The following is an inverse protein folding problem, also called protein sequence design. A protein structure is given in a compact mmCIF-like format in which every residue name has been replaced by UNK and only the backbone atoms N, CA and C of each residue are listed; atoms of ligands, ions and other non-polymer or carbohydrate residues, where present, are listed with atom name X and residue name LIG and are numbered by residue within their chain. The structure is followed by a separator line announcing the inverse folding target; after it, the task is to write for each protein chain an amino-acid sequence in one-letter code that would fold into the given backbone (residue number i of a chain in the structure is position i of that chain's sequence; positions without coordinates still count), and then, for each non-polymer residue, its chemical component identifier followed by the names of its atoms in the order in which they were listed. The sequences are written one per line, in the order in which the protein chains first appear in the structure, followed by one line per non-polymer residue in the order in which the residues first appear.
data_IF_297469583302
#
_entry.id   IF_297469583302
#
_cell.length_a   1.000
_cell.length_b   1.000
_cell.length_c   1.000
_cell.angle_alpha   90.00
_cell.angle_beta   90.00
_cell.angle_gamma   90.00
#
_symmetry.space_group_name_H-M   'P 1'
#
loop_
_entity.id
_entity.type
_entity.pdbx_description
1 polymer ?
#
# COMPACT_ATOMS: atom_id res chain seq x y z
N UNK A 1 0.65 14.69 -6.49
CA UNK A 1 1.51 13.60 -5.52
C UNK A 1 2.14 13.09 -6.06
N UNK A 2 3.16 12.51 -5.84
CA UNK A 2 4.32 11.95 -6.50
C UNK A 2 3.80 10.43 -5.66
N UNK A 3 3.75 9.54 -6.61
CA UNK A 3 3.64 7.82 -6.20
C UNK A 3 5.08 7.32 -5.81
N UNK A 4 4.55 6.02 -4.87
CA UNK A 4 6.19 5.18 -3.90
C UNK A 4 7.39 5.30 -5.28
N UNK A 5 6.92 5.01 -6.64
CA UNK A 5 7.98 5.03 -7.74
C UNK A 5 8.61 6.23 -8.45
N UNK A 6 7.90 7.18 -8.42
CA UNK A 6 8.35 8.09 -8.57
C UNK A 6 9.64 8.64 -7.57
N UNK A 7 9.40 8.96 -6.13
CA UNK A 7 9.65 9.52 -5.01
C UNK A 7 11.18 8.44 -4.35
N UNK A 8 11.15 7.25 -4.60
CA UNK A 8 11.89 6.68 -5.32
C UNK A 8 13.50 6.89 -5.88
N UNK A 9 12.54 7.25 -7.18
CA UNK A 9 13.11 7.43 -8.40
C UNK A 9 13.68 8.24 -7.97
N UNK A 10 13.40 9.82 -7.23
CA UNK A 10 14.02 11.02 -7.21
C UNK A 10 15.24 11.03 -6.04
N UNK A 11 15.15 10.06 -4.88
CA UNK A 11 15.61 9.38 -3.68
C UNK A 11 17.06 8.96 -4.36
N UNK A 12 16.56 7.89 -5.37
CA UNK A 12 17.78 7.43 -5.81
C UNK A 12 19.17 8.06 -6.95
N UNK A 13 17.93 9.01 -7.31
CA UNK A 13 18.76 10.17 -8.46
C UNK A 13 19.82 10.93 -7.67
N UNK A 14 19.38 11.33 -6.47
CA UNK A 14 19.93 12.19 -5.67
C UNK A 14 21.11 11.22 -4.88
N UNK A 15 21.02 10.38 -4.71
CA UNK A 15 22.26 9.87 -4.19
C UNK A 15 23.55 9.05 -5.28
N UNK A 16 22.82 8.94 -6.42
CA UNK A 16 23.39 8.49 -7.84
C UNK A 16 25.12 9.39 -7.93
N UNK A 17 24.76 10.87 -8.00
CA UNK A 17 25.78 11.82 -7.55
C UNK A 17 26.60 12.25 -6.66
N UNK A 18 26.97 11.18 -5.75
CA UNK A 18 28.35 11.43 -4.54
C UNK A 18 28.96 12.33 -5.16
N UNK A 19 28.64 13.61 -4.69
CA UNK A 19 29.83 15.02 -4.96
C UNK A 19 31.12 14.77 -4.14
N UNK A 20 32.28 15.01 -4.60
CA UNK A 20 33.69 14.76 -4.08
C UNK A 20 33.74 15.54 -2.40
N UNK A 21 33.97 14.55 -2.06
CA UNK A 21 34.18 15.20 -0.66
C UNK A 21 33.05 14.63 0.81
N UNK A 22 32.49 14.57 -0.16
CA UNK A 22 30.86 13.44 0.41
C UNK A 22 31.04 12.23 0.67
N UNK A 23 30.00 11.48 1.33
CA UNK A 23 29.80 10.21 1.57
C UNK A 23 28.56 9.69 1.19
N UNK A 24 28.08 8.42 0.16
CA UNK A 24 26.90 8.10 0.23
C UNK A 24 26.07 7.95 1.79
N UNK A 25 26.35 7.91 2.87
CA UNK A 25 25.99 8.04 4.49
C UNK A 25 26.03 9.57 4.79
N UNK A 26 26.43 10.34 4.31
CA UNK A 26 26.01 11.64 4.39
C UNK A 26 25.19 12.03 3.59
N UNK A 27 24.75 11.46 1.95
CA UNK A 27 23.59 11.80 1.09
C UNK A 27 22.15 11.38 2.01
N UNK A 28 22.35 9.88 2.70
CA UNK A 28 21.74 9.54 3.43
C UNK A 28 21.21 10.02 4.90
N UNK A 29 21.77 11.22 5.35
CA UNK A 29 21.86 11.41 6.74
C UNK A 29 22.08 10.28 7.74
N UNK A 30 22.76 9.20 7.51
CA UNK A 30 23.12 8.14 8.48
C UNK A 30 23.97 8.84 9.61
N UNK A 31 24.28 9.97 10.07
CA UNK A 31 25.72 10.77 10.55
C UNK A 31 25.23 11.08 12.05
N UNK A 32 24.08 11.47 12.08
CA UNK A 32 23.77 11.76 13.68
C UNK A 32 23.16 10.52 14.18
N UNK A 33 23.34 10.58 15.82
CA UNK A 33 22.37 9.21 16.78
C UNK A 33 20.79 9.67 17.08
N UNK A 34 20.53 10.74 15.54
CA UNK A 34 18.98 11.23 15.80
C UNK A 34 18.23 9.82 14.78
N UNK A 35 17.17 9.95 15.39
CA UNK A 35 16.13 8.91 14.84
C UNK A 35 15.55 9.42 13.70
N UNK A 36 15.23 10.95 13.54
CA UNK A 36 14.94 11.43 12.56
C UNK A 36 15.57 11.51 11.45
N UNK A 37 16.72 11.43 11.30
CA UNK A 37 17.51 11.23 10.04
C UNK A 37 17.63 9.69 9.49
N UNK A 38 17.18 9.13 10.59
CA UNK A 38 17.10 7.29 9.72
C UNK A 38 15.68 6.90 9.26
N UNK A 39 14.87 8.40 9.52
CA UNK A 39 13.22 7.90 8.70
C UNK A 39 13.41 8.49 7.72
N UNK A 40 14.39 8.85 7.14
CA UNK A 40 14.98 8.90 5.40
C UNK A 40 15.23 7.30 4.68
N UNK A 41 16.18 6.72 5.55
CA UNK A 41 16.17 5.34 4.97
C UNK A 41 15.12 4.77 5.47
N UNK A 42 14.43 4.50 6.40
CA UNK A 42 13.13 4.21 6.23
C UNK A 42 11.92 3.87 5.30
N UNK A 43 12.02 5.03 5.31
CA UNK A 43 11.06 5.81 4.38
C UNK A 43 11.52 4.73 2.64
N UNK A 44 12.50 5.54 2.62
CA UNK A 44 13.00 4.51 0.96
C UNK A 44 13.46 2.94 1.04
N UNK A 45 12.89 1.90 2.22
CA UNK A 45 12.91 0.78 2.06
C UNK A 45 10.87 0.62 1.83
N UNK A 46 9.57 1.81 2.69
CA UNK A 46 8.50 1.58 2.87
C UNK A 46 8.54 1.77 1.27
N UNK A 47 8.76 3.07 0.47
CA UNK A 47 8.85 2.91 -0.61
C UNK A 47 8.75 1.55 -2.16
N UNK A 48 9.98 1.10 -1.87
CA UNK A 48 10.63 0.25 -2.17
C UNK A 48 9.62 -1.19 -2.27
N UNK A 49 8.79 -1.12 -1.10
CA UNK A 49 8.01 -2.35 -0.55
C UNK A 49 6.50 -1.76 -0.64
N UNK A 50 6.53 -0.67 -1.15
CA UNK A 50 5.31 -0.59 -1.71
C UNK A 50 5.47 -0.86 -3.46
N UNK A 51 6.70 -0.30 -4.12
CA UNK A 51 6.63 -1.05 -5.51
C UNK A 51 6.82 -2.19 -5.76
N UNK A 52 7.22 -2.95 -4.65
CA UNK A 52 7.36 -4.36 -4.71
C UNK A 52 5.55 -5.24 -5.13
N UNK A 53 4.79 -4.46 -4.09
CA UNK A 53 3.44 -5.01 -3.71
C UNK A 53 2.49 -4.56 -4.91
N UNK A 54 2.65 -3.54 -5.31
CA UNK A 54 2.06 -2.96 -6.68
C UNK A 54 2.53 -3.85 -8.05
N UNK A 55 4.04 -4.28 -8.11
CA UNK A 55 4.47 -5.52 -8.85
C UNK A 55 3.58 -6.65 -8.94
N UNK A 56 3.58 -7.07 -7.66
CA UNK A 56 2.89 -8.69 -6.95
C UNK A 56 1.82 -8.55 -7.33
N UNK A 57 0.73 -7.48 -7.31
CA UNK A 57 -0.45 -6.93 -7.62
C UNK A 57 -0.88 -6.81 -9.09
N UNK A 58 0.25 -6.37 -9.75
CA UNK A 58 0.22 -6.42 -11.48
C UNK A 58 0.09 -7.73 -11.90
N UNK A 59 1.18 -8.39 -11.40
CA UNK A 59 1.37 -10.00 -12.01
C UNK A 59 -0.07 -10.74 -11.90
N UNK A 60 -0.61 -10.84 -10.64
CA UNK A 60 -1.57 -11.31 -10.40
C UNK A 60 -2.83 -10.97 -11.12
N UNK A 61 -2.93 -9.58 -11.91
CA UNK A 61 -3.97 -8.81 -12.71
C UNK A 61 -3.12 -9.61 -13.93
N UNK A 62 -2.50 -10.20 -14.40
CA UNK A 62 -1.97 -11.10 -15.41
C UNK A 62 -1.42 -9.91 -16.64
N UNK A 63 -0.81 -8.53 -15.73
CA UNK A 63 0.17 -7.68 -16.40
C UNK A 63 1.93 -8.56 -16.32
N UNK A 64 2.03 -8.29 -17.16
CA UNK A 64 3.92 -8.64 -17.56
C UNK A 64 4.61 -7.66 -16.74
N UNK A 65 5.10 -7.83 -15.91
CA UNK A 65 6.05 -7.01 -15.14
C UNK A 65 7.83 -7.67 -14.87
N UNK A 66 8.18 -8.59 -15.68
CA UNK A 66 9.09 -9.15 -15.65
C UNK A 66 10.46 -8.06 -15.89
N UNK A 67 10.18 -7.04 -16.62
CA UNK A 67 11.02 -6.55 -16.94
C UNK A 67 11.48 -4.96 -15.74
N UNK A 68 10.22 -5.02 -14.64
CA UNK A 68 10.72 -4.23 -13.95
C UNK A 68 11.35 -5.23 -12.59
N UNK A 69 11.34 -6.61 -12.61
CA UNK A 69 11.31 -7.66 -11.75
C UNK A 69 13.09 -7.57 -12.03
N UNK A 70 13.27 -7.59 -12.86
CA UNK A 70 14.90 -7.47 -13.51
C UNK A 70 15.16 -6.46 -12.95
N UNK A 71 14.65 -5.46 -13.07
CA UNK A 71 15.47 -4.07 -12.14
C UNK A 71 15.73 -3.98 -10.58
N UNK A 72 14.96 -4.30 -10.09
CA UNK A 72 14.12 -4.65 -8.85
C UNK A 72 15.58 -4.83 -7.92
N UNK A 73 16.42 -5.74 -8.10
CA UNK A 73 17.99 -6.04 -7.58
C UNK A 73 18.59 -4.82 -7.13
N UNK A 74 18.40 -4.02 -8.29
CA UNK A 74 19.72 -2.84 -8.43
C UNK A 74 18.93 -1.74 -7.29
N UNK A 75 17.68 -1.33 -7.66
CA UNK A 75 17.06 -0.85 -6.50
C UNK A 75 17.42 -0.93 -5.11
N UNK A 76 17.26 -2.36 -4.68
CA UNK A 76 16.82 -2.85 -3.74
C UNK A 76 18.69 -2.55 -2.59
N UNK A 77 19.68 -3.09 -3.82
CA UNK A 77 20.94 -2.44 -3.75
C UNK A 77 21.06 -1.59 -3.65
N UNK A 78 20.67 -0.55 -4.16
CA UNK A 78 20.85 1.17 -3.89
C UNK A 78 20.36 1.42 -2.54
N UNK A 79 19.52 0.23 -1.88
CA UNK A 79 19.50 0.92 -0.21
C UNK A 79 20.12 0.55 0.58
N UNK A 80 20.96 -0.55 0.35
CA UNK A 80 21.34 -1.29 1.69
C UNK A 80 23.28 -1.27 1.15
N UNK A 81 23.45 -0.87 -0.04
CA UNK A 81 25.12 -1.09 -0.71
C UNK A 81 26.14 0.30 0.57
N UNK A 82 26.76 -0.54 0.87
CA UNK A 82 27.93 0.19 1.81
C UNK A 82 28.83 1.58 1.01
N UNK A 83 29.39 2.38 1.62
CA UNK A 83 29.89 3.77 1.15
C UNK A 83 30.59 3.33 0.32
N UNK A 84 31.67 2.21 0.28
CA UNK A 84 32.92 1.54 -0.43
C UNK A 84 32.60 1.52 -2.11
N UNK A 85 31.30 0.91 -2.26
CA UNK A 85 30.34 0.60 -3.20
C UNK A 85 29.66 2.02 -4.33
N UNK A 86 29.45 2.84 -3.36
CA UNK A 86 29.21 4.58 -4.21
C UNK A 86 30.85 5.08 -4.57
N UNK A 87 31.57 4.90 -3.49
CA UNK A 87 33.13 5.73 -3.38
C UNK A 87 33.83 5.15 -4.97
N UNK A 88 33.79 3.44 -5.28
CA UNK A 88 34.13 3.31 -6.26
C UNK A 88 33.97 3.50 -7.96
N UNK A 89 32.26 4.52 -7.49
CA UNK A 89 32.12 4.69 -8.52
C UNK A 89 32.64 6.18 -8.77
N UNK A 90 33.45 6.84 -8.13
CA UNK A 90 34.29 8.36 -8.24
C UNK A 90 35.38 8.17 -9.12
N UNK A 91 35.83 7.23 -8.97
CA UNK A 91 37.10 6.22 -9.62
C UNK A 91 36.81 6.20 -11.21
N UNK A 92 35.70 5.97 -11.89
CA UNK A 92 36.16 6.22 -12.99
C UNK A 92 35.74 4.60 -13.40
N UNK A 93 35.30 3.90 -12.77
CA UNK A 93 34.88 2.26 -13.19
C UNK A 93 33.09 2.46 -13.30
N UNK A 94 32.49 2.69 -14.41
CA UNK A 94 31.48 2.85 -15.46
C UNK A 94 30.10 1.96 -14.75
N UNK A 95 30.56 1.51 -13.34
CA UNK A 95 28.71 1.01 -12.80
C UNK A 95 28.81 1.22 -11.45
N UNK A 96 28.12 2.50 -11.30
CA UNK A 96 27.42 3.19 -9.96
C UNK A 96 26.68 2.17 -9.43
N UNK A 97 26.33 2.01 -8.06
CA UNK A 97 25.10 0.96 -7.19
C UNK A 97 24.31 0.84 -8.28
N UNK A 98 23.63 2.25 -8.97
CA UNK A 98 22.21 2.11 -9.26
C UNK A 98 22.82 3.13 -11.05
N UNK A 99 22.16 2.33 -11.96
CA UNK A 99 22.64 3.04 -13.25
C UNK A 99 21.03 3.99 -13.73
N UNK A 100 21.25 5.13 -14.58
CA UNK A 100 20.41 5.59 -14.69
C UNK A 100 19.30 5.19 -15.67
N UNK A 101 19.72 4.09 -16.18
CA UNK A 101 18.33 3.07 -16.86
C UNK A 101 17.66 2.22 -15.66
N UNK A 102 18.22 2.04 -14.78
CA UNK A 102 17.24 1.23 -13.52
C UNK A 102 16.57 2.57 -13.18
N UNK A 103 17.11 3.47 -12.44
CA UNK A 103 15.93 5.04 -12.54
C UNK A 103 15.06 5.08 -13.69
N UNK A 104 15.35 5.36 -14.80
CA UNK A 104 13.99 5.58 -15.60
C UNK A 104 13.52 3.93 -15.91
N UNK A 105 13.72 3.15 -15.70
CA UNK A 105 12.79 2.22 -15.33
C UNK A 105 11.60 2.32 -14.18
N UNK A 106 12.22 2.97 -13.18
CA UNK A 106 11.47 2.88 -11.78
C UNK A 106 10.34 4.35 -12.27
N UNK A 107 10.96 5.62 -13.15
CA UNK A 107 10.27 6.70 -13.35
C UNK A 107 8.83 6.06 -14.64
N UNK A 108 9.36 5.01 -15.16
CA UNK A 108 8.16 4.51 -16.08
C UNK A 108 7.36 3.22 -15.19
N UNK A 109 7.73 2.96 -14.49
CA UNK A 109 7.18 1.86 -13.18
C UNK A 109 6.08 3.10 -12.49
N UNK A 110 6.46 4.24 -11.64
CA UNK A 110 5.50 5.38 -11.89
C UNK A 110 4.84 6.28 -12.37
N UNK A 111 5.05 6.78 -13.53
CA UNK A 111 3.80 6.37 -14.92
C UNK A 111 2.59 5.48 -14.55
N UNK A 112 3.22 4.41 -14.87
CA UNK A 112 2.29 3.23 -14.50
C UNK A 112 1.15 3.25 -13.65
N UNK A 113 1.99 3.41 -12.19
CA UNK A 113 1.29 3.11 -11.06
C UNK A 113 -0.28 4.99 -11.47
N UNK A 114 0.81 5.82 -11.62
CA UNK A 114 -0.51 6.68 -11.71
C UNK A 114 -1.19 6.56 -12.33
N UNK A 115 -1.23 6.06 -14.07
CA UNK A 115 -2.58 5.59 -14.75
C UNK A 115 -3.45 4.53 -14.54
N UNK A 116 -2.43 3.46 -13.20
CA UNK A 116 -3.52 2.34 -12.98
C UNK A 116 -4.13 2.69 -10.92
N UNK A 117 -3.65 3.61 -11.17
CA UNK A 117 -4.19 4.63 -9.22
C UNK A 117 -5.73 4.88 -10.52
N UNK A 118 -6.76 3.46 -9.82
CA UNK A 118 -8.27 4.00 -9.35
C UNK A 118 -7.56 4.37 -8.24
N UNK A 119 -7.40 5.78 -7.98
CA UNK A 119 -7.22 6.91 -6.76
C UNK A 119 -8.84 5.98 -6.14
N UNK A 120 -9.35 5.87 -5.33
CA UNK A 120 -10.25 6.12 -4.29
C UNK A 120 -10.09 7.30 -3.65
N UNK A 121 -10.37 7.68 -4.64
CA UNK A 121 -10.39 9.41 -3.70
C UNK A 121 -11.41 9.70 -2.74
N UNK A 122 -10.98 9.26 -1.57
CA UNK A 122 -11.95 9.52 -0.70
C UNK A 122 -12.93 10.78 -0.62
N UNK A 123 -13.84 11.09 -0.37
CA UNK A 123 -14.69 12.45 -0.33
C UNK A 123 -14.41 12.58 1.23
N UNK A 124 -14.47 13.86 1.67
CA UNK A 124 -14.59 14.53 3.01
C UNK A 124 -15.96 13.50 4.04
N UNK A 125 -16.73 13.57 3.33
CA UNK A 125 -17.82 12.83 3.90
C UNK A 125 -17.62 11.51 3.99
N UNK A 126 -17.05 10.87 2.99
CA UNK A 126 -16.52 9.24 3.14
C UNK A 126 -15.79 9.31 4.02
N UNK A 127 -14.91 9.05 4.11
CA UNK A 127 -13.76 9.62 4.95
C UNK A 127 -14.50 9.62 6.68
N UNK A 128 -15.49 10.92 6.70
CA UNK A 128 -16.03 10.72 8.40
C UNK A 128 -16.93 9.75 8.20
N UNK A 129 -17.84 9.62 7.55
CA UNK A 129 -18.54 7.89 7.44
C UNK A 129 -17.52 6.60 7.98
N UNK A 130 -16.49 6.90 7.34
CA UNK A 130 -15.47 5.34 7.76
C UNK A 130 -15.10 5.63 8.84
N UNK A 131 -14.55 6.79 9.48
CA UNK A 131 -14.04 7.14 10.49
C UNK A 131 -15.14 7.16 11.91
N UNK A 132 -16.40 7.27 11.39
CA UNK A 132 -17.19 7.00 12.28
C UNK A 132 -17.86 5.62 12.68
N UNK A 133 -17.79 4.90 11.30
CA UNK A 133 -17.82 3.13 11.47
C UNK A 133 -16.69 2.74 12.17
N UNK A 134 -15.38 2.87 12.16
CA UNK A 134 -14.27 2.32 12.91
C UNK A 134 -14.85 2.38 14.35
N UNK A 135 -15.31 4.02 14.76
CA UNK A 135 -15.77 4.12 15.98
C UNK A 135 -16.81 3.43 16.45
N UNK A 136 -17.61 3.15 15.94
CA UNK A 136 -18.81 2.29 16.10
C UNK A 136 -18.11 0.76 16.47
N UNK A 137 -17.16 0.48 15.73
CA UNK A 137 -16.81 -0.97 15.67
C UNK A 137 -15.65 -0.92 17.04
N UNK A 138 -15.54 -0.44 17.53
CA UNK A 138 -14.87 0.26 18.70
C UNK A 138 -15.21 -0.02 19.98
N UNK A 139 -16.48 0.67 20.06
CA UNK A 139 -17.57 1.06 20.80
C UNK A 139 -18.53 -0.85 21.32
N UNK A 140 -19.00 -1.11 20.07
CA UNK A 140 -19.52 -2.46 20.06
C UNK A 140 -18.34 -3.75 20.57
N UNK A 141 -16.90 -3.90 20.10
CA UNK A 141 -16.16 -4.53 20.74
C UNK A 141 -15.50 -4.35 22.61
N UNK A 142 -16.30 -3.04 22.68
CA UNK A 142 -16.00 -2.85 24.19
C UNK A 142 -17.29 -3.27 25.25
N UNK A 143 -18.58 -4.09 24.23
CA UNK A 143 -19.44 -4.34 25.49
C UNK A 143 -18.67 -5.31 25.74
N UNK A 144 -19.24 -5.94 27.66
CA UNK A 144 -18.77 -7.04 27.60
C UNK A 144 -19.18 -8.16 27.80
N UNK A 145 -19.87 -8.62 26.50
CA UNK A 145 -20.54 -9.99 25.87
C UNK A 145 -19.53 -10.25 24.63
N UNK A 146 -18.51 -9.66 24.52
CA UNK A 146 -17.19 -9.95 23.36
C UNK A 146 -16.43 -10.35 24.57
N UNK A 147 -16.55 -11.74 24.29
CA UNK A 147 -15.84 -12.82 24.51
C UNK A 147 -14.47 -13.43 23.54
N UNK A 148 -13.70 -12.65 23.54
CA UNK A 148 -12.67 -12.59 22.45
C UNK A 148 -11.40 -12.63 23.53
N UNK A 149 -10.51 -14.08 23.10
CA UNK A 149 -9.08 -14.19 23.58
C UNK A 149 -7.81 -12.95 23.50
N UNK A 150 -7.38 -13.07 24.74
CA UNK A 150 -6.30 -11.65 24.50
C UNK A 150 -5.83 -11.42 23.31
N UNK A 151 -4.79 -13.09 22.48
CA UNK A 151 -4.26 -12.15 20.86
C UNK A 151 -5.54 -11.65 20.04
N UNK A 152 -6.56 -12.30 20.21
CA UNK A 152 -7.64 -12.26 19.22
C UNK A 152 -7.98 -10.52 19.37
N UNK A 153 -8.00 -10.10 20.44
CA UNK A 153 -8.75 -9.04 20.95
C UNK A 153 -7.18 -8.19 20.25
N UNK A 154 -6.04 -7.99 20.85
CA UNK A 154 -4.66 -7.33 20.00
C UNK A 154 -4.74 -7.25 18.99
N UNK A 155 -5.29 -8.51 18.08
CA UNK A 155 -5.27 -8.51 16.75
C UNK A 155 -6.17 -7.45 16.29
N UNK A 156 -7.30 -7.80 16.96
CA UNK A 156 -8.63 -6.63 16.46
C UNK A 156 -8.67 -5.38 16.31
N UNK A 157 -7.82 -4.74 17.51
CA UNK A 157 -7.81 -3.93 17.89
C UNK A 157 -6.66 -2.75 17.56
N UNK A 158 -5.58 -3.79 16.73
CA UNK A 158 -4.64 -3.04 15.88
C UNK A 158 -4.46 -3.11 14.67
N UNK A 159 -5.79 -3.82 14.03
CA UNK A 159 -6.55 -3.90 12.73
C UNK A 159 -7.42 -2.64 12.40
N UNK A 160 -8.04 -2.26 13.41
CA UNK A 160 -9.11 -1.00 13.61
C UNK A 160 -8.14 -0.21 14.00
N UNK A 161 -7.22 -0.13 14.27
CA UNK A 161 -5.96 1.13 14.66
C UNK A 161 -4.93 1.61 13.47
N UNK A 162 -5.10 0.14 12.21
CA UNK A 162 -4.29 0.18 11.20
C UNK A 162 -5.39 1.12 10.46
N UNK A 163 -6.98 0.57 10.33
CA UNK A 163 -7.90 1.03 9.20
C UNK A 163 -8.03 2.57 9.63
N UNK A 164 -7.71 2.72 10.59
CA UNK A 164 -8.49 4.24 11.31
C UNK A 164 -7.38 5.04 10.76
N UNK A 165 -5.99 4.69 10.91
CA UNK A 165 -4.44 5.11 10.60
C UNK A 165 -4.97 5.51 8.80
N UNK A 166 -5.18 4.58 8.00
CA UNK A 166 -5.43 4.60 6.57
C UNK A 166 -6.71 6.00 6.25
N UNK A 167 -7.49 5.41 6.88
CA UNK A 167 -8.66 6.73 6.63
C UNK A 167 -8.37 8.31 7.62
N UNK A 168 -7.36 8.31 8.04
CA UNK A 168 -6.64 9.48 8.51
C UNK A 168 -5.77 10.21 7.38
N UNK A 169 -4.85 9.24 6.85
CA UNK A 169 -3.59 9.23 6.12
C UNK A 169 -3.86 9.20 4.51
N UNK A 170 -5.21 9.16 4.11
CA UNK A 170 -5.85 8.61 2.64
C UNK A 170 -5.65 9.57 1.62
N UNK A 171 -5.35 10.87 2.61
CA UNK A 171 -4.98 11.93 1.89
C UNK A 171 -3.48 12.04 1.33
N UNK A 172 -2.65 11.19 1.97
CA UNK A 172 -1.04 11.75 2.38
C UNK A 172 -0.08 10.20 1.51
N UNK A 173 -1.13 8.78 2.02
CA UNK A 173 -0.05 8.00 1.48
C UNK A 173 -0.83 6.71 0.47
N UNK A 174 -1.61 7.26 -0.42
CA UNK A 174 -2.78 6.63 -1.65
C UNK A 174 -3.60 5.58 -1.18
N UNK A 175 -4.05 4.54 -1.57
CA UNK A 175 -5.77 4.64 -1.90
C UNK A 175 -5.48 2.52 -1.47
N UNK A 176 -3.97 2.32 -2.13
CA UNK A 176 -3.85 0.79 -2.27
C UNK A 176 -3.52 0.11 -1.11
N UNK A 177 -2.63 0.77 -0.21
CA UNK A 177 -3.61 -0.24 1.49
C UNK A 177 -4.82 -0.24 1.94
N UNK A 178 -5.65 1.22 1.56
CA UNK A 178 -6.62 1.56 2.73
C UNK A 178 -7.87 0.20 2.28
N UNK A 179 -7.46 -0.18 0.76
CA UNK A 179 -8.37 -1.20 0.44
C UNK A 179 -8.26 -2.72 0.74
N UNK A 180 -6.87 -3.19 0.64
CA UNK A 180 -6.64 -4.39 1.81
C UNK A 180 -6.75 -4.64 3.21
N UNK A 181 -6.82 -3.47 3.96
CA UNK A 181 -6.89 -2.95 5.58
C UNK A 181 -8.35 -3.07 5.58
N UNK A 182 -9.19 -2.37 4.83
CA UNK A 182 -10.53 -3.02 4.58
C UNK A 182 -11.75 -3.76 4.78
N UNK A 183 -10.59 -4.76 3.25
CA UNK A 183 -11.27 -6.24 3.42
C UNK A 183 -11.18 -7.02 4.34
N UNK A 184 -9.87 -6.72 5.26
CA UNK A 184 -9.03 -8.22 6.06
C UNK A 184 -9.78 -7.54 7.68
N UNK A 185 -10.56 -5.99 7.46
CA UNK A 185 -11.24 -6.12 8.64
C UNK A 185 -12.84 -6.41 8.67
N UNK A 186 -13.14 -6.35 7.03
CA UNK A 186 -14.93 -6.97 6.42
C UNK A 186 -14.47 -8.26 7.26
N UNK A 187 -13.89 -8.92 6.96
CA UNK A 187 -13.83 -10.30 6.66
C UNK A 187 -13.73 -10.28 8.64
N UNK A 188 -12.82 -10.35 8.92
CA UNK A 188 -12.70 -10.40 10.79
C UNK A 188 -14.17 -9.77 11.54
N UNK A 189 -14.39 -9.03 11.21
CA UNK A 189 -15.48 -8.34 11.65
C UNK A 189 -16.95 -9.50 11.26
N UNK A 190 -16.94 -9.59 9.62
CA UNK A 190 -17.82 -11.20 9.37
C UNK A 190 -18.30 -11.71 10.27
N UNK A 191 -16.57 -12.26 10.37
CA UNK A 191 -16.81 -13.75 11.35
C UNK A 191 -17.04 -13.79 12.56
N UNK A 192 -16.73 -12.67 13.08
CA UNK A 192 -16.81 -12.09 14.56
C UNK A 192 -18.34 -12.01 14.86
N UNK A 193 -19.09 -11.33 13.83
CA UNK A 193 -20.77 -11.09 13.84
C UNK A 193 -21.56 -12.49 13.30
N UNK A 194 -20.88 -13.84 12.96
CA UNK A 194 -21.32 -14.40 12.74
C UNK A 194 -21.80 -15.20 13.84
N UNK A 195 -20.13 -15.69 14.84
CA UNK A 195 -19.82 -16.38 15.85
C UNK A 195 -21.00 -15.81 17.13
N UNK A 196 -21.25 -14.11 17.67
CA UNK A 196 -22.22 -13.70 18.02
C UNK A 196 -23.74 -14.08 17.87
N UNK A 197 -23.61 -14.09 16.84
CA UNK A 197 -25.07 -14.85 16.11
C UNK A 197 -25.90 -15.54 16.39
N UNK A 198 -24.77 -16.44 16.78
CA UNK A 198 -25.21 -17.91 17.29
C UNK A 198 -25.90 -17.66 18.70
N UNK A 199 -25.70 -16.82 19.18
CA UNK A 199 -26.18 -16.47 20.79
C UNK A 199 -27.46 -15.77 20.49
N UNK A 200 -28.48 -15.81 21.33
CA UNK A 200 -29.70 -14.96 21.39
C UNK A 200 -29.22 -13.74 21.66
N UNK A 201 -28.52 -13.55 23.04
CA UNK A 201 -28.18 -12.62 23.59
C UNK A 201 -27.05 -11.40 22.96
N UNK A 202 -26.40 -11.96 22.17
CA UNK A 202 -25.58 -11.44 21.66
C UNK A 202 -26.07 -11.36 19.87
N UNK A 203 -27.07 -11.15 19.59
CA UNK A 203 -27.65 -11.17 18.05
C UNK A 203 -27.81 -9.85 17.51
N UNK A 204 -27.82 -9.00 18.60
CA UNK A 204 -28.38 -7.31 18.67
C UNK A 204 -26.81 -6.96 18.51
N UNK A 205 -25.76 -7.76 18.80
CA UNK A 205 -24.15 -6.60 18.89
C UNK A 205 -23.81 -7.70 17.66
N UNK A 206 -23.60 -8.94 17.10
CA UNK A 206 -23.40 -8.83 15.92
C UNK A 206 -24.24 -8.07 14.91
N UNK A 207 -25.25 -8.24 14.97
CA UNK A 207 -26.20 -6.65 13.52
C UNK A 207 -25.15 -5.60 13.94
N UNK A 208 -24.94 -5.06 14.99
CA UNK A 208 -24.52 -3.77 15.47
C UNK A 208 -22.88 -3.83 14.54
N UNK A 209 -22.19 -4.99 15.07
CA UNK A 209 -20.90 -5.31 14.34
C UNK A 209 -20.90 -5.54 12.54
N UNK A 210 -21.59 -5.92 12.11
CA UNK A 210 -22.43 -6.19 10.66
C UNK A 210 -22.29 -4.89 10.14
N UNK A 211 -23.17 -3.81 10.74
CA UNK A 211 -23.88 -2.76 10.16
C UNK A 211 -22.88 -1.39 10.09
N UNK A 212 -21.94 -1.62 11.29
CA UNK A 212 -20.84 -0.59 11.08
C UNK A 212 -19.88 -1.50 10.26
N UNK A 213 -19.31 -2.77 10.32
CA UNK A 213 -18.17 -2.56 9.24
C UNK A 213 -18.53 -2.94 7.88
N UNK A 214 -19.90 -2.91 7.20
CA UNK A 214 -20.59 -2.41 6.37
C UNK A 214 -20.58 -0.82 5.71
N UNK A 215 -20.53 -0.53 6.86
CA UNK A 215 -20.19 1.33 6.50
C UNK A 215 -18.99 1.79 6.02
N UNK A 216 -17.80 0.97 6.43
CA UNK A 216 -16.66 0.76 5.61
C UNK A 216 -16.53 0.32 4.55
N UNK A 217 -17.94 -0.52 3.82
CA UNK A 217 -17.87 -0.99 2.41
C UNK A 217 -18.10 -0.11 1.29
N UNK A 218 -18.41 0.94 1.39
CA UNK A 218 -18.46 1.83 0.20
C UNK A 218 -17.16 1.60 -1.29
N UNK A 219 -15.84 1.84 -0.38
CA UNK A 219 -14.70 1.33 -0.98
C UNK A 219 -14.48 0.04 -1.85
N UNK A 220 -15.78 -0.91 -1.26
CA UNK A 220 -15.07 -2.56 -2.34
C UNK A 220 -15.97 -2.09 -3.73
N UNK A 221 -17.19 -1.36 -3.83
CA UNK A 221 -17.76 -1.64 -4.82
C UNK A 221 -16.78 -0.77 -6.16
N UNK A 222 -16.07 0.01 -6.17
CA UNK A 222 -15.59 0.53 -7.37
C UNK A 222 -14.29 -0.67 -8.11
N UNK A 223 -14.37 -1.63 -6.99
CA UNK A 223 -13.45 -2.77 -7.53
C UNK A 223 -14.11 -3.53 -8.75
N UNK A 224 -15.34 -4.05 -8.45
CA UNK A 224 -16.06 -4.46 -8.97
C UNK A 224 -17.00 -3.16 -10.31
N UNK A 225 -17.15 -2.08 -10.29
CA UNK A 225 -17.97 -1.33 -11.62
C UNK A 225 -16.47 -1.07 -12.73
N UNK A 226 -14.73 -1.57 -12.13
CA UNK A 226 -13.83 -1.54 -13.48
C UNK A 226 -13.68 -3.23 -13.81
N UNK A 227 -13.74 -4.61 -12.81
CA UNK A 227 -14.39 -5.16 -13.43
C UNK A 227 -15.87 -5.47 -14.81
N UNK A 228 -16.56 -4.78 -13.94
CA UNK A 228 -17.64 -5.11 -15.07
C UNK A 228 -17.61 -4.31 -16.28
N UNK A 229 -16.62 -2.98 -16.13
CA UNK A 229 -16.50 -2.37 -17.53
C UNK A 229 -15.76 -3.17 -18.34
N UNK A 230 -14.61 -3.77 -18.02
CA UNK A 230 -13.72 -4.56 -18.77
C UNK A 230 -14.47 -6.10 -19.33
N UNK A 231 -15.25 -6.80 -18.00
CA UNK A 231 -15.93 -7.84 -18.58
C UNK A 231 -16.51 -7.39 -19.59
N UNK A 232 -17.61 -6.09 -19.41
CA UNK A 232 -18.41 -5.75 -21.05
C UNK A 232 -17.99 -5.43 -21.90
N UNK A 233 -16.99 -5.02 -22.10
CA UNK A 233 -15.70 -4.59 -23.41
C UNK A 233 -15.78 -6.01 -23.82
N UNK A 234 -15.12 -7.05 -23.29
CA UNK A 234 -15.00 -8.19 -23.43
C UNK A 234 -15.94 -8.75 -24.14
N UNK A 235 -17.28 -9.43 -23.29
CA UNK A 235 -18.60 -9.55 -23.63
C UNK A 235 -18.90 -8.83 -25.64
N UNK A 236 -18.85 -7.66 -25.46
CA UNK A 236 -19.22 -7.06 -26.84
C UNK A 236 -17.89 -7.46 -27.65
N UNK A 237 -16.58 -7.68 -27.74
CA UNK A 237 -15.57 -8.39 -28.74
C UNK A 237 -15.59 -9.39 -28.93
N UNK A 238 -16.13 -10.45 -28.45
CA UNK A 238 -16.79 -12.10 -27.90
C UNK A 238 -17.84 -11.95 -28.90
N UNK A 239 -18.88 -11.18 -29.17
CA UNK A 239 -20.02 -11.07 -29.98
C UNK A 239 -19.65 -10.49 -31.22
N UNK A 240 -19.09 -9.87 -31.86
CA UNK A 240 -18.28 -9.01 -32.92
C UNK A 240 -17.79 -10.33 -33.45
N UNK A 241 -17.17 -11.48 -32.99
CA UNK A 241 -16.08 -12.41 -33.83
C UNK A 241 -16.25 -13.70 -33.66
N UNK A 242 -17.78 -13.60 -32.95
CA UNK A 242 -18.73 -15.39 -33.44
C UNK A 242 -19.62 -15.13 -34.21
N UNK A 243 -19.95 -13.41 -34.76
CA UNK A 243 -21.24 -12.96 -35.98
C UNK A 243 -20.20 -12.67 -36.99
N UNK A 244 -20.16 -13.70 -37.65
CA UNK A 244 -19.28 -13.61 -39.30
C UNK A 244 -19.45 -15.23 -39.63
#
# INVERSE_FOLDING_TARGET
MTNAAQELADILDGWRVVSKGNSIRTLRSLHADSPDEWRGQVRAFGLLHEVDSYLASAQLGGRNVDHYLRAYPQWAKALVAPDMLWSDAVTGSARGVVDQGSIDVLRALGDIMDSSQLSVSLSPEMTIDGLAAVDALLEALSDPSVHLREAERRYVYELIASVRRVFEESTVLGSVDLLGRVHELLGVMSLLAETLAKDPQTSKLAKKIKDAARRIVPYASFGAKVGAGTIGAAADLLQITTGG
#
